data_IF_052515712162
#
_entry.id   IF_052515712162
#
_cell.length_a   1.000
_cell.length_b   1.000
_cell.length_c   1.000
_cell.angle_alpha   90.00
_cell.angle_beta   90.00
_cell.angle_gamma   90.00
#
_symmetry.space_group_name_H-M   'P 1'
#
loop_
_entity.id
_entity.type
_entity.pdbx_description
1 polymer ?
#
# COMPACT_ATOMS: atom_id res chain seq x y z
N UNK A 1 21.79 -28.25 -31.75
CA UNK A 1 22.68 -27.60 -30.95
C UNK A 1 22.90 -26.00 -31.03
N UNK A 2 22.70 -25.55 -29.88
CA UNK A 2 22.25 -23.67 -30.18
C UNK A 2 24.06 -23.33 -30.12
N UNK A 3 24.37 -22.60 -30.68
CA UNK A 3 25.98 -21.86 -30.65
C UNK A 3 26.02 -20.75 -29.69
N UNK A 4 26.52 -20.91 -28.72
CA UNK A 4 26.99 -19.45 -28.09
C UNK A 4 28.62 -19.25 -27.65
N UNK A 5 28.22 -17.62 -29.18
CA UNK A 5 29.29 -16.68 -29.49
C UNK A 5 29.87 -17.04 -30.39
N UNK A 6 30.32 -16.13 -31.38
CA UNK A 6 31.24 -15.93 -32.14
C UNK A 6 32.44 -15.43 -31.63
N UNK A 7 33.58 -15.97 -32.39
CA UNK A 7 34.78 -16.17 -31.43
C UNK A 7 35.48 -15.41 -32.40
N UNK A 8 35.83 -13.81 -32.41
CA UNK A 8 36.90 -13.21 -33.36
C UNK A 8 38.62 -13.43 -33.07
N UNK A 9 39.46 -14.13 -34.11
CA UNK A 9 40.40 -14.85 -33.68
C UNK A 9 41.59 -13.67 -33.56
N UNK A 10 40.99 -12.47 -34.73
CA UNK A 10 41.89 -11.48 -34.65
C UNK A 10 42.33 -10.67 -33.28
N UNK A 11 40.79 -10.55 -32.54
CA UNK A 11 41.18 -9.29 -31.47
C UNK A 11 41.28 -10.14 -30.33
N UNK A 12 41.09 -11.49 -30.01
CA UNK A 12 40.97 -12.02 -28.65
C UNK A 12 40.29 -12.26 -27.46
N UNK A 13 38.80 -10.88 -28.25
CA UNK A 13 38.01 -10.53 -27.44
C UNK A 13 36.81 -11.26 -27.43
N UNK A 14 36.77 -11.74 -26.65
CA UNK A 14 34.50 -12.75 -26.67
C UNK A 14 33.64 -11.29 -26.80
N UNK A 15 32.80 -11.40 -27.74
CA UNK A 15 31.82 -10.49 -27.56
C UNK A 15 30.54 -11.57 -26.73
N UNK A 16 30.93 -11.28 -25.26
CA UNK A 16 29.66 -11.60 -24.83
C UNK A 16 28.43 -10.92 -25.08
N UNK A 17 27.68 -12.30 -25.94
CA UNK A 17 26.34 -11.57 -25.92
C UNK A 17 25.38 -10.81 -24.39
N UNK A 18 25.19 -9.93 -24.73
CA UNK A 18 24.91 -8.56 -23.38
C UNK A 18 23.60 -9.73 -22.70
N UNK A 19 24.19 -10.56 -21.69
CA UNK A 19 23.10 -11.01 -20.74
C UNK A 19 22.57 -10.03 -20.06
N UNK A 20 21.06 -9.72 -20.15
CA UNK A 20 20.41 -9.22 -19.14
C UNK A 20 21.13 -9.51 -17.59
N UNK A 21 21.36 -8.35 -16.74
CA UNK A 21 21.54 -8.83 -15.83
C UNK A 21 20.45 -9.27 -15.06
N UNK A 22 20.34 -10.52 -14.83
CA UNK A 22 18.76 -11.21 -14.21
C UNK A 22 18.22 -10.55 -13.03
N UNK A 23 19.69 -10.62 -12.62
CA UNK A 23 19.65 -9.84 -10.62
C UNK A 23 18.97 -8.45 -10.64
N UNK A 24 19.93 -7.61 -11.45
CA UNK A 24 19.32 -6.14 -12.19
C UNK A 24 17.98 -5.82 -12.30
N UNK A 25 17.79 -6.88 -13.04
CA UNK A 25 16.25 -6.48 -13.74
C UNK A 25 14.72 -7.16 -12.45
N UNK A 26 15.27 -7.89 -11.40
CA UNK A 26 14.65 -8.72 -10.76
C UNK A 26 14.34 -7.75 -9.45
N UNK A 27 15.78 -7.01 -9.14
CA UNK A 27 15.91 -5.88 -7.80
C UNK A 27 14.82 -4.69 -8.82
N UNK A 28 15.12 -4.09 -10.39
CA UNK A 28 13.97 -2.84 -10.76
C UNK A 28 12.61 -3.57 -10.43
N UNK A 29 12.36 -4.53 -10.79
CA UNK A 29 10.98 -5.50 -10.91
C UNK A 29 10.29 -5.10 -9.42
N UNK A 30 10.95 -5.60 -8.35
CA UNK A 30 10.73 -5.96 -7.27
C UNK A 30 10.91 -4.03 -6.47
N UNK A 31 11.53 -3.42 -6.98
CA UNK A 31 11.58 -1.60 -6.02
C UNK A 31 9.90 -1.55 -7.20
N UNK A 32 9.65 -1.38 -8.48
CA UNK A 32 8.71 -0.91 -9.04
C UNK A 32 7.47 -1.77 -8.07
N UNK A 33 7.26 -2.79 -8.06
CA UNK A 33 5.75 -3.58 -7.93
C UNK A 33 5.81 -3.37 -6.50
N UNK A 34 7.04 -3.41 -5.39
CA UNK A 34 6.17 -2.77 -4.16
C UNK A 34 6.17 -0.90 -3.96
N UNK A 35 6.53 -0.37 -4.91
CA UNK A 35 6.58 0.81 -4.75
C UNK A 35 4.63 1.44 -5.33
N UNK A 36 4.30 0.88 -6.36
CA UNK A 36 2.84 0.38 -6.91
C UNK A 36 2.19 0.03 -6.06
N UNK A 37 2.65 -1.13 -5.03
CA UNK A 37 1.46 -1.71 -4.32
C UNK A 37 1.21 -1.07 -2.49
N UNK A 38 2.93 -1.66 -2.18
CA UNK A 38 2.70 -0.89 -0.78
C UNK A 38 2.93 0.35 -0.64
N UNK A 39 3.71 1.11 -1.94
CA UNK A 39 3.78 2.54 -1.37
C UNK A 39 2.97 3.54 -1.71
N UNK A 40 1.82 2.79 -2.97
CA UNK A 40 0.64 3.89 -3.16
C UNK A 40 0.17 3.25 -3.48
N UNK A 41 -0.88 1.94 -3.64
CA UNK A 41 -2.35 1.42 -3.39
C UNK A 41 -2.77 1.31 -2.11
N UNK A 42 -1.66 1.09 -1.10
CA UNK A 42 -2.04 1.02 0.06
C UNK A 42 -2.51 2.33 0.76
N UNK A 43 -1.80 3.25 0.87
CA UNK A 43 -2.12 4.71 1.38
C UNK A 43 -3.40 5.63 0.71
N UNK A 44 -3.50 5.16 -1.05
CA UNK A 44 -4.58 5.12 -1.48
C UNK A 44 -6.13 4.38 -1.00
N UNK A 45 -6.23 3.23 -1.12
CA UNK A 45 -6.98 2.34 -0.56
C UNK A 45 -7.76 3.18 0.76
N UNK A 46 -6.92 3.54 1.63
CA UNK A 46 -7.34 4.19 2.68
C UNK A 46 -8.22 5.68 2.71
N UNK A 47 -7.65 6.14 1.67
CA UNK A 47 -8.08 7.60 1.24
C UNK A 47 -9.86 7.11 0.50
N UNK A 48 -9.44 6.21 -0.24
CA UNK A 48 -10.73 6.27 -0.98
C UNK A 48 -11.89 5.21 0.05
N UNK A 49 -11.88 4.87 0.96
CA UNK A 49 -12.72 4.50 2.54
C UNK A 49 -13.35 5.40 2.59
N UNK A 50 -12.41 6.62 2.68
CA UNK A 50 -13.04 7.88 3.48
C UNK A 50 -13.87 8.94 2.55
N UNK A 51 -14.32 8.37 1.41
CA UNK A 51 -15.40 8.45 0.17
C UNK A 51 -16.87 8.13 1.18
N UNK A 52 -16.89 6.91 1.98
CA UNK A 52 -18.11 7.38 2.74
C UNK A 52 -18.54 8.29 3.19
N UNK A 53 -17.88 9.56 3.90
CA UNK A 53 -17.92 11.04 4.48
C UNK A 53 -18.76 11.74 3.60
N UNK A 54 -18.96 11.40 2.05
CA UNK A 54 -19.64 12.25 1.37
C UNK A 54 -21.15 12.08 1.50
N UNK A 55 -22.38 12.85 1.11
CA UNK A 55 -23.17 12.67 1.44
C UNK A 55 -24.14 12.40 -0.02
N UNK A 56 -23.61 11.24 -0.51
CA UNK A 56 -24.09 11.20 -2.00
C UNK A 56 -24.24 9.43 -2.08
N UNK A 57 -25.59 9.30 -2.73
CA UNK A 57 -26.08 8.07 -2.50
C UNK A 57 -25.43 7.01 -3.34
N UNK A 58 -25.05 6.89 -4.34
CA UNK A 58 -24.47 6.37 -4.98
C UNK A 58 -22.61 6.46 -4.49
N UNK A 59 -22.14 7.46 -3.94
CA UNK A 59 -21.08 6.51 -2.63
C UNK A 59 -20.91 5.63 -1.59
N UNK A 60 -22.65 5.27 -1.21
CA UNK A 60 -22.80 4.53 0.08
C UNK A 60 -22.01 3.41 0.24
N UNK A 61 -22.43 2.38 -0.69
CA UNK A 61 -21.51 1.41 -1.33
C UNK A 61 -20.55 1.14 -2.05
N UNK A 62 -20.22 2.70 -2.98
CA UNK A 62 -18.89 2.45 -3.45
C UNK A 62 -17.49 2.50 -2.77
N UNK A 63 -17.28 3.03 -1.88
CA UNK A 63 -16.20 3.59 -0.82
C UNK A 63 -16.17 1.81 -0.53
N UNK A 64 -16.51 1.08 -0.39
CA UNK A 64 -16.34 -0.30 0.22
C UNK A 64 -15.55 -0.74 -0.61
N UNK A 65 -16.45 -1.36 -1.81
CA UNK A 65 -15.82 -2.38 -2.95
C UNK A 65 -14.53 -1.03 -3.75
N UNK A 66 -14.43 0.21 -3.69
CA UNK A 66 -13.23 0.78 -4.24
C UNK A 66 -11.70 0.07 -3.14
N UNK A 67 -12.08 0.52 -2.03
CA UNK A 67 -11.24 0.24 -0.62
C UNK A 67 -10.94 -1.37 -1.21
N UNK A 68 -11.99 -1.69 -1.07
CA UNK A 68 -11.52 -3.48 -0.91
C UNK A 68 -11.14 -4.30 -2.06
N UNK A 69 -11.34 -3.45 -3.67
CA UNK A 69 -10.30 -3.86 -4.61
C UNK A 69 -9.08 -3.36 -4.69
N UNK A 70 -8.87 -1.87 -4.30
CA UNK A 70 -7.47 -1.48 -4.60
C UNK A 70 -6.68 -2.34 -3.70
N UNK A 71 -6.94 -2.48 -2.63
CA UNK A 71 -6.72 -3.41 -1.18
C UNK A 71 -5.97 -4.52 -1.69
N UNK A 72 -6.85 -5.01 -2.62
CA UNK A 72 -6.65 -6.78 -2.85
C UNK A 72 -5.69 -6.63 -4.01
N UNK A 73 -5.88 -5.69 -4.75
CA UNK A 73 -4.82 -6.14 -6.11
C UNK A 73 -3.39 -5.45 -4.86
N UNK A 74 -3.32 -4.51 -4.37
CA UNK A 74 -1.99 -4.34 -3.85
C UNK A 74 -1.38 -5.28 -3.01
N UNK A 75 -2.40 -5.94 -2.30
CA UNK A 75 -2.20 -7.23 -1.72
C UNK A 75 -1.21 -8.27 -2.41
N UNK A 76 -2.09 -8.55 -3.86
CA UNK A 76 -1.52 -10.26 -4.41
C UNK A 76 -0.64 -9.09 -4.98
N UNK A 77 -0.40 -7.83 -5.31
CA UNK A 77 1.32 -7.19 -6.60
C UNK A 77 2.07 -7.39 -5.05
N UNK A 78 1.41 -7.18 -4.25
CA UNK A 78 2.67 -6.86 -2.85
C UNK A 78 3.36 -8.25 -2.35
N UNK A 79 2.62 -9.41 -2.47
CA UNK A 79 3.12 -10.67 -2.07
C UNK A 79 4.04 -11.44 -3.33
N UNK A 80 4.12 -10.56 -4.38
CA UNK A 80 4.79 -10.81 -5.64
C UNK A 80 5.86 -10.22 -5.43
N UNK A 81 5.92 -9.12 -5.11
CA UNK A 81 6.91 -8.42 -5.05
C UNK A 81 8.28 -8.63 -3.65
N UNK A 82 6.99 -9.25 -2.26
CA UNK A 82 7.70 -9.56 -1.71
C UNK A 82 8.60 -10.86 -2.09
N UNK A 83 8.25 -11.92 -2.55
CA UNK A 83 8.48 -13.23 -3.53
C UNK A 83 9.48 -12.57 -3.77
N UNK A 84 10.02 -11.51 -4.42
CA UNK A 84 11.06 -11.36 -5.56
C UNK A 84 12.24 -10.86 -4.78
N UNK A 85 12.03 -10.23 -3.60
CA UNK A 85 12.90 -9.86 -2.27
C UNK A 85 13.46 -10.78 -1.45
N UNK A 86 13.04 -11.85 -1.45
CA UNK A 86 13.42 -13.38 -0.74
C UNK A 86 14.44 -14.02 -1.95
N UNK A 87 14.01 -13.73 -2.61
CA UNK A 87 14.57 -14.70 -4.29
C UNK A 87 16.04 -13.64 -4.33
N UNK A 88 15.63 -12.63 -4.21
CA UNK A 88 17.13 -11.66 -4.33
C UNK A 88 18.36 -12.07 -3.12
N UNK A 89 17.82 -12.16 -2.27
CA UNK A 89 18.21 -12.40 -0.80
C UNK A 89 18.79 -13.97 -0.76
N UNK A 90 18.01 -14.87 -1.71
CA UNK A 90 19.01 -15.81 -1.66
C UNK A 90 20.43 -15.83 -2.71
N UNK A 91 20.04 -15.22 -3.87
CA UNK A 91 20.78 -15.03 -4.56
C UNK A 91 22.01 -13.94 -4.46
N UNK A 92 22.31 -13.27 -3.26
CA UNK A 92 23.77 -12.80 -3.05
C UNK A 92 24.53 -13.90 -1.55
N UNK A 93 25.54 -13.97 -2.28
CA UNK A 93 26.54 -14.56 -1.25
C UNK A 93 27.13 -13.43 -0.75
N UNK A 94 27.46 -13.34 1.04
CA UNK A 94 27.96 -12.84 1.67
C UNK A 94 27.02 -11.98 2.32
N UNK A 95 25.39 -12.08 2.56
CA UNK A 95 25.07 -11.64 3.09
C UNK A 95 24.55 -10.43 3.11
N UNK A 96 24.14 -9.34 2.13
CA UNK A 96 24.06 -7.94 2.16
C UNK A 96 23.47 -7.28 3.30
N UNK A 97 24.12 -5.92 3.50
CA UNK A 97 23.93 -5.54 4.92
C UNK A 97 22.29 -4.59 5.33
N UNK A 98 21.64 -4.92 4.14
CA UNK A 98 19.98 -4.12 4.14
C UNK A 98 19.26 -4.80 5.20
N UNK A 99 19.23 -4.71 6.30
CA UNK A 99 19.02 -5.95 7.45
C UNK A 99 17.39 -4.67 8.06
N UNK A 100 18.25 -3.62 7.97
CA UNK A 100 16.25 -2.64 8.13
C UNK A 100 15.21 -3.42 7.43
N UNK A 101 15.47 -2.84 6.32
CA UNK A 101 14.75 -2.91 4.68
C UNK A 101 14.01 -4.72 4.73
N UNK A 102 15.06 -5.56 5.28
CA UNK A 102 14.54 -6.98 4.78
C UNK A 102 13.35 -6.87 5.90
N UNK A 103 13.85 -7.13 7.70
CA UNK A 103 12.95 -7.05 8.14
C UNK A 103 11.42 -6.34 8.38
N UNK A 104 11.46 -4.92 8.19
CA UNK A 104 10.52 -3.96 8.33
C UNK A 104 9.72 -4.72 6.89
N UNK A 105 9.74 -5.25 5.75
CA UNK A 105 9.34 -5.80 4.17
C UNK A 105 8.78 -6.99 5.02
N UNK A 106 9.12 -7.82 6.17
CA UNK A 106 8.86 -9.25 6.71
C UNK A 106 7.60 -8.89 7.53
N UNK A 107 8.12 -8.03 8.22
CA UNK A 107 6.84 -7.53 9.35
C UNK A 107 5.39 -7.23 8.28
N UNK A 108 6.02 -6.28 7.44
CA UNK A 108 4.81 -6.03 6.51
C UNK A 108 4.08 -6.75 5.93
N UNK A 109 4.48 -8.26 5.12
CA UNK A 109 4.13 -8.88 4.76
C UNK A 109 2.99 -9.96 5.69
N UNK A 110 3.64 -9.54 7.12
CA UNK A 110 2.71 -10.72 8.08
C UNK A 110 1.96 -9.66 8.49
N UNK A 111 1.59 -8.35 8.92
CA UNK A 111 0.49 -7.53 9.05
C UNK A 111 -0.38 -7.74 7.93
N UNK A 112 0.05 -7.38 6.76
CA UNK A 112 -0.71 -7.05 5.67
C UNK A 112 -1.52 -9.00 5.45
N UNK A 113 -0.97 -10.00 5.66
CA UNK A 113 -1.41 -11.09 5.66
C UNK A 113 -2.75 -11.60 6.86
N UNK A 114 -2.42 -10.56 7.76
CA UNK A 114 -3.35 -10.99 8.91
C UNK A 114 -4.70 -9.62 8.51
N UNK A 115 -3.98 -8.29 7.80
CA UNK A 115 -5.36 -7.86 7.26
C UNK A 115 -6.12 -8.57 6.13
N UNK A 116 -5.38 -9.09 5.32
CA UNK A 116 -6.47 -9.89 4.44
C UNK A 116 -6.86 -11.16 5.23
N UNK A 117 -6.66 -11.49 6.03
CA UNK A 117 -7.51 -12.54 7.21
C UNK A 117 -8.89 -12.12 7.53
N UNK A 118 -8.33 -10.43 8.10
CA UNK A 118 -9.50 -9.93 8.63
C UNK A 118 -10.56 -9.55 7.96
N UNK A 119 -10.49 -9.91 6.43
CA UNK A 119 -11.01 -9.15 5.94
C UNK A 119 -12.12 -10.69 5.47
N UNK A 120 -11.41 -11.60 5.20
CA UNK A 120 -12.07 -12.81 5.26
C UNK A 120 -13.25 -13.73 6.08
N UNK A 121 -12.60 -13.32 7.48
CA UNK A 121 -13.39 -13.26 8.38
C UNK A 121 -14.19 -11.92 9.29
N UNK A 122 -14.93 -11.32 7.98
CA UNK A 122 -15.04 -9.95 8.54
C UNK A 122 -17.10 -10.59 9.05
N UNK A 123 -16.91 -10.28 10.50
CA UNK A 123 -18.19 -10.52 11.22
C UNK A 123 -19.08 -9.76 10.49
N UNK A 124 -20.57 -10.58 10.92
CA UNK A 124 -22.10 -9.75 10.35
C UNK A 124 -22.01 -8.69 11.64
N UNK A 125 -22.69 -7.43 10.59
CA UNK A 125 -23.26 -6.13 11.43
C UNK A 125 -23.15 -6.16 12.69
N UNK A 126 -24.39 -7.09 13.59
CA UNK A 126 -25.08 -7.42 14.42
C UNK A 126 -24.60 -7.83 15.81
N UNK A 127 -22.90 -8.58 15.10
CA UNK A 127 -21.99 -9.01 16.51
C UNK A 127 -21.37 -8.33 17.14
N UNK A 128 -21.95 -8.47 18.83
CA UNK A 128 -20.98 -7.67 19.87
C UNK A 128 -19.10 -7.58 19.74
N UNK A 129 -18.86 -8.91 18.50
CA UNK A 129 -17.27 -9.06 18.85
C UNK A 129 -16.99 -8.08 17.27
N UNK A 130 -18.07 -7.59 16.62
CA UNK A 130 -17.64 -6.36 15.36
C UNK A 130 -16.44 -5.14 15.91
N UNK A 131 -16.96 -4.80 17.05
CA UNK A 131 -15.71 -3.91 18.24
C UNK A 131 -13.83 -4.16 18.05
N UNK A 132 -14.09 -5.03 18.40
CA UNK A 132 -12.92 -5.76 18.36
C UNK A 132 -12.18 -5.95 16.60
N UNK A 133 -13.39 -6.70 16.11
CA UNK A 133 -12.72 -6.24 14.31
C UNK A 133 -12.80 -5.42 14.17
N UNK A 134 -12.89 -4.26 14.51
CA UNK A 134 -12.72 -2.76 13.93
C UNK A 134 -11.02 -2.35 14.60
N UNK A 135 -11.49 -2.49 15.80
CA UNK A 135 -10.03 -1.91 16.63
C UNK A 135 -8.64 -3.10 16.06
N UNK A 136 -9.03 -4.22 15.20
CA UNK A 136 -8.21 -4.99 15.28
C UNK A 136 -7.82 -4.48 13.45
N UNK A 137 -9.00 -4.58 13.07
CA UNK A 137 -8.72 -4.17 11.08
C UNK A 137 -7.90 -2.86 11.02
N UNK A 138 -8.47 -1.64 12.31
CA UNK A 138 -7.59 -0.44 11.91
C UNK A 138 -6.40 -0.26 12.36
N UNK A 139 -5.77 -1.31 13.46
CA UNK A 139 -4.54 -0.87 14.23
C UNK A 139 -3.53 -1.82 12.97
N UNK A 140 -4.13 -3.03 12.31
CA UNK A 140 -2.99 -3.81 11.44
C UNK A 140 -3.29 -3.07 10.13
N UNK A 141 -4.38 -2.96 10.03
CA UNK A 141 -4.05 -1.98 8.53
C UNK A 141 -3.28 -0.50 8.71
N UNK A 142 -3.44 0.13 9.75
CA UNK A 142 -2.74 1.54 9.98
C UNK A 142 -1.27 1.01 10.14
N UNK A 143 -0.71 0.21 10.63
CA UNK A 143 0.32 -0.13 11.29
C UNK A 143 1.28 -0.51 9.92
N UNK A 144 0.22 -1.69 8.91
CA UNK A 144 1.07 -1.59 7.54
C UNK A 144 1.43 -0.65 6.38
N UNK A 145 0.66 0.43 6.60
CA UNK A 145 0.50 1.54 5.87
C UNK A 145 2.11 1.91 6.23
N UNK A 146 1.54 2.41 7.75
CA UNK A 146 3.19 2.86 8.09
C UNK A 146 4.36 2.40 8.04
N UNK A 147 4.43 0.90 8.28
CA UNK A 147 5.77 -0.39 7.89
C UNK A 147 5.72 -0.01 6.01
N UNK A 148 5.29 0.38 5.31
CA UNK A 148 5.32 -0.26 3.50
C UNK A 148 5.78 1.71 3.74
N UNK A 149 5.43 2.60 3.89
CA UNK A 149 5.85 3.72 3.55
C UNK A 149 7.32 4.11 4.50
N UNK A 150 7.58 3.75 5.50
CA UNK A 150 9.06 3.71 6.21
C UNK A 150 9.89 2.40 5.20
N UNK A 151 9.60 1.50 5.00
CA UNK A 151 9.73 0.71 4.01
C UNK A 151 10.22 1.07 2.59
N UNK A 152 9.54 1.97 2.23
CA UNK A 152 9.58 2.30 0.93
C UNK A 152 11.01 3.69 0.55
N UNK A 153 10.87 3.69 1.92
CA UNK A 153 12.05 5.19 1.56
C UNK A 153 13.31 4.79 2.05
N UNK A 154 13.38 3.58 2.96
CA UNK A 154 14.46 2.70 3.19
C UNK A 154 14.76 2.23 1.78
N UNK A 155 13.76 1.35 0.40
CA UNK A 155 14.04 0.92 -0.81
C UNK A 155 14.50 2.23 -1.38
N UNK A 156 14.35 3.26 -1.82
CA UNK A 156 14.22 4.44 -2.77
C UNK A 156 16.03 4.88 -2.09
N UNK A 157 15.82 5.08 -0.95
CA UNK A 157 17.79 5.33 -0.35
C UNK A 157 18.93 4.50 -0.56
N UNK A 158 18.22 3.14 -0.98
CA UNK A 158 19.36 1.82 -1.52
C UNK A 158 19.41 2.25 -3.08
N UNK A 159 18.73 3.06 -3.42
CA UNK A 159 18.70 3.23 -5.13
C UNK A 159 19.43 4.35 -5.43
N UNK A 160 19.88 5.43 -4.53
CA UNK A 160 20.30 6.73 -4.24
C UNK A 160 19.31 7.57 -5.63
N UNK A 161 17.94 7.36 -5.37
CA UNK A 161 17.83 7.72 -5.96
C UNK A 161 16.70 9.31 -5.59
N UNK A 162 16.83 10.27 -5.58
CA UNK A 162 16.61 11.42 -4.87
C UNK A 162 15.61 12.17 -5.07
N UNK A 163 15.58 11.88 -6.84
CA UNK A 163 14.17 12.11 -7.01
C UNK A 163 12.59 11.67 -6.98
N UNK A 164 13.17 9.93 -7.06
CA UNK A 164 11.42 9.37 -6.86
C UNK A 164 11.24 9.43 -5.23
N UNK A 165 12.12 9.58 -4.69
CA UNK A 165 11.70 9.65 -2.74
C UNK A 165 11.18 11.45 -2.96
N UNK A 166 11.44 12.28 -3.87
CA UNK A 166 10.61 13.35 -3.52
C UNK A 166 9.12 13.50 -4.63
N UNK A 167 9.29 12.61 -5.50
CA UNK A 167 7.77 12.18 -6.25
C UNK A 167 6.87 11.70 -4.96
N UNK A 168 7.21 10.70 -4.53
CA UNK A 168 6.55 10.18 -3.53
C UNK A 168 6.23 11.04 -2.37
N UNK A 169 7.00 11.28 -1.99
CA UNK A 169 6.39 12.60 -0.96
C UNK A 169 5.39 13.66 -1.69
N UNK A 170 5.63 14.30 -2.72
CA UNK A 170 4.09 14.75 -3.08
C UNK A 170 3.14 14.10 -3.53
N UNK A 171 3.44 12.52 -4.13
CA UNK A 171 2.22 11.90 -3.92
C UNK A 171 1.37 11.98 -2.40
N UNK A 172 2.30 11.15 -1.48
CA UNK A 172 1.84 10.95 -0.11
C UNK A 172 1.10 12.18 0.67
N UNK A 173 1.75 13.14 0.47
CA UNK A 173 0.90 15.27 0.54
C UNK A 173 -0.10 15.20 0.03
N UNK A 174 -0.08 14.89 -1.35
CA UNK A 174 -1.70 14.83 -2.22
C UNK A 174 -2.69 14.39 -1.65
N UNK A 175 -2.10 13.06 -1.07
CA UNK A 175 -3.43 11.75 -0.65
C UNK A 175 -3.64 12.40 0.85
N UNK A 176 -2.51 12.69 1.65
CA UNK A 176 -2.92 13.53 3.35
C UNK A 176 -3.85 14.75 2.84
N UNK A 177 -3.84 15.51 2.07
CA UNK A 177 -4.42 17.30 1.66
C UNK A 177 -6.18 16.46 1.20
N UNK A 178 -6.08 15.41 0.74
CA UNK A 178 -7.42 14.85 0.19
C UNK A 178 -7.87 14.07 1.44
N UNK A 179 -7.37 13.16 2.51
CA UNK A 179 -7.68 12.78 3.26
C UNK A 179 -8.23 14.25 4.46
N UNK A 180 -7.55 14.58 4.77
CA UNK A 180 -7.86 16.04 5.62
C UNK A 180 -9.31 16.81 5.32
N UNK A 181 -9.31 17.14 3.65
CA UNK A 181 -10.27 17.92 3.32
C UNK A 181 -11.55 16.85 3.51
N UNK A 182 -11.64 15.68 3.36
CA UNK A 182 -12.79 14.95 3.75
C UNK A 182 -13.14 14.48 5.09
N UNK A 183 -12.20 14.96 6.05
CA UNK A 183 -12.27 14.48 7.35
C UNK A 183 -13.00 16.20 7.65
N UNK A 184 -12.77 17.48 7.08
CA UNK A 184 -13.32 18.61 7.70
C UNK A 184 -14.62 18.58 7.37
N UNK A 185 -14.75 17.88 5.99
CA UNK A 185 -16.15 18.06 5.27
C UNK A 185 -17.04 17.37 6.40
N UNK A 186 -16.81 15.85 6.58
CA UNK A 186 -17.32 14.87 8.15
C UNK A 186 -17.54 15.62 8.83
N UNK A 187 -16.83 16.40 9.33
CA UNK A 187 -16.81 17.23 10.53
C UNK A 187 -18.21 18.22 10.41
N UNK A 188 -18.25 19.23 9.22
CA UNK A 188 -18.89 20.64 9.02
C UNK A 188 -20.25 19.36 9.07
N UNK A 189 -20.54 18.74 8.52
CA UNK A 189 -21.46 17.75 7.90
C UNK A 189 -22.44 17.49 9.25
N UNK A 190 -21.61 16.77 10.10
CA UNK A 190 -21.84 15.88 11.35
C UNK A 190 -22.86 17.16 12.34
N UNK A 191 -21.83 18.75 11.83
CA UNK A 191 -22.03 19.24 12.98
C UNK A 191 -23.72 20.16 12.39
N UNK A 192 -24.02 20.45 11.26
CA UNK A 192 -24.78 20.56 10.49
C UNK A 192 -26.05 19.98 10.60
N UNK A 193 -26.05 18.24 10.36
CA UNK A 193 -26.93 17.78 10.91
C UNK A 193 -27.65 17.90 12.70
N UNK A 194 -26.68 17.69 13.45
CA UNK A 194 -26.80 17.81 15.02
C UNK A 194 -27.68 19.61 15.27
N UNK A 195 -27.38 20.41 14.71
CA UNK A 195 -27.74 21.49 14.64
C UNK A 195 -29.12 21.27 13.73
N UNK A 196 -29.65 20.45 13.21
CA UNK A 196 -31.28 20.76 12.29
C UNK A 196 -31.83 19.16 13.26
N UNK A 197 -31.40 18.63 13.96
CA UNK A 197 -32.31 17.89 14.67
C UNK A 197 -32.76 18.42 16.07
N UNK A 198 -31.58 19.08 16.60
CA UNK A 198 -32.14 19.99 17.67
C UNK A 198 -33.30 21.20 17.57
N UNK A 199 -33.07 22.02 16.06
CA UNK A 199 -33.91 22.93 15.86
C UNK A 199 -35.46 22.02 15.41
N UNK A 200 -35.50 20.89 14.80
CA UNK A 200 -36.75 19.63 15.03
C UNK A 200 -37.09 19.61 16.41
N UNK A 201 -36.84 19.11 17.10
CA UNK A 201 -37.02 18.63 18.32
C UNK A 201 -37.69 19.88 19.55
N UNK A 202 -36.99 21.42 19.23
CA UNK A 202 -37.45 22.55 19.56
C UNK A 202 -38.83 22.77 19.65
N UNK A 203 -39.48 22.11 18.20
CA UNK A 203 -40.62 22.73 17.29
C UNK A 203 -41.85 21.52 18.36
N UNK A 204 -41.17 20.02 17.99
CA UNK A 204 -42.27 19.32 18.32
C UNK A 204 -42.28 19.51 20.27
N UNK A 205 -41.87 19.96 20.80
CA UNK A 205 -41.94 20.32 22.37
C UNK A 205 -42.93 21.42 22.38
N UNK A 206 -42.86 22.29 21.41
CA UNK A 206 -43.96 23.15 21.81
C UNK A 206 -45.30 23.53 20.56
N UNK A 207 -45.65 21.88 20.46
CA UNK A 207 -46.43 21.53 19.28
C UNK A 207 -47.86 20.39 19.98
#
# INVERSE_FOLDING_TARGET
MKSFGTLDFHSGKTTDPIKPNLRSEVKIAHGIINGVSWGMMMPLGVVLARLRYLPLPQLLALWFYLHIYCQSIAYVLGIVGGGLGFYLRKQSPGGVKHTCHRYIGSALLVLATLQFLAHCLRLKKEHIHRVYWNIYHWCTGYGTILLAIGNCFKGFQLMDEGMWKRVYIAFLASLAFVAFGLEVLRWYLMRATKETSSANGDIEDKA
#
